data_IF_969288062479
#
_entry.id   IF_969288062479
#
_cell.length_a   1.000
_cell.length_b   1.000
_cell.length_c   1.000
_cell.angle_alpha   90.00
_cell.angle_beta   90.00
_cell.angle_gamma   90.00
#
_symmetry.space_group_name_H-M   'P 1'
#
loop_
_entity.id
_entity.type
_entity.pdbx_description
1 polymer ?
#
# COMPACT_ATOMS: atom_id res chain seq x y z
N UNK A 1 33.55 0.84 -52.69
CA UNK A 1 32.44 1.52 -52.60
C UNK A 1 31.57 1.58 -51.85
N UNK A 2 30.86 2.53 -51.73
CA UNK A 2 30.23 2.80 -50.05
C UNK A 2 28.83 2.45 -50.61
N UNK A 3 27.64 1.11 -50.10
CA UNK A 3 26.51 0.89 -50.10
C UNK A 3 25.49 1.37 -48.79
N UNK A 4 24.84 2.15 -49.30
CA UNK A 4 23.78 3.11 -48.78
C UNK A 4 22.56 1.75 -48.34
N UNK A 5 22.53 1.22 -46.88
CA UNK A 5 21.63 0.42 -46.33
C UNK A 5 20.56 1.02 -46.21
N UNK A 6 19.77 0.98 -46.63
CA UNK A 6 18.05 1.26 -46.54
C UNK A 6 17.22 -0.03 -45.41
N UNK A 7 17.23 0.56 -44.46
CA UNK A 7 15.93 -0.10 -43.43
C UNK A 7 15.25 0.81 -43.38
N UNK A 8 13.53 -0.44 -43.25
CA UNK A 8 12.13 0.31 -43.21
C UNK A 8 11.73 0.25 -41.57
N UNK A 9 11.70 1.30 -40.88
CA UNK A 9 11.17 1.61 -39.61
C UNK A 9 10.26 0.30 -39.09
N UNK A 10 10.11 0.11 -38.06
CA UNK A 10 8.97 -0.89 -37.56
C UNK A 10 9.48 -1.88 -37.30
N UNK A 11 9.33 -3.01 -36.87
CA UNK A 11 9.38 -4.88 -36.09
C UNK A 11 8.68 -5.18 -37.48
N UNK A 12 8.82 -6.02 -38.53
CA UNK A 12 8.10 -7.06 -38.99
C UNK A 12 8.21 -8.35 -38.12
N UNK A 13 6.91 -8.68 -37.45
CA UNK A 13 7.26 -10.02 -36.81
C UNK A 13 6.17 -11.06 -37.79
N UNK A 14 5.46 -10.55 -39.22
CA UNK A 14 4.84 -11.87 -39.69
C UNK A 14 5.51 -12.14 -40.93
N UNK A 15 6.89 -12.12 -41.01
CA UNK A 15 7.56 -12.50 -42.11
C UNK A 15 8.81 -13.61 -41.24
N UNK A 16 9.62 -14.40 -41.90
CA UNK A 16 10.64 -14.86 -41.69
C UNK A 16 11.71 -14.48 -41.53
N UNK A 17 12.61 -14.31 -40.72
CA UNK A 17 13.77 -13.43 -40.86
C UNK A 17 14.41 -13.77 -42.51
N UNK A 18 14.75 -14.63 -43.30
CA UNK A 18 14.84 -14.46 -44.69
C UNK A 18 14.02 -13.66 -45.68
N UNK A 19 12.85 -13.69 -45.19
CA UNK A 19 11.57 -12.97 -46.00
C UNK A 19 11.34 -11.78 -45.38
N UNK A 20 12.47 -10.86 -44.17
CA UNK A 20 12.36 -9.67 -44.06
C UNK A 20 12.94 -8.53 -44.31
N UNK A 21 13.87 -9.02 -45.23
CA UNK A 21 15.29 -8.11 -45.73
C UNK A 21 14.79 -6.78 -46.06
N UNK A 22 16.08 -6.32 -45.18
CA UNK A 22 15.60 -4.71 -45.32
C UNK A 22 14.72 -4.17 -44.15
N UNK A 23 14.54 -5.08 -43.36
CA UNK A 23 13.36 -4.73 -42.34
C UNK A 23 14.08 -5.18 -40.71
N UNK A 24 13.46 -4.46 -39.91
CA UNK A 24 13.95 -4.82 -38.28
C UNK A 24 13.17 -6.21 -37.75
N UNK A 25 13.30 -7.24 -37.68
CA UNK A 25 12.52 -8.28 -37.33
C UNK A 25 12.24 -8.79 -35.79
N UNK A 26 13.37 -7.97 -35.04
CA UNK A 26 12.92 -8.36 -33.50
C UNK A 26 13.77 -6.90 -32.84
N UNK A 27 13.05 -6.46 -31.41
CA UNK A 27 14.22 -5.28 -30.77
C UNK A 27 13.43 -4.95 -29.48
N UNK A 28 14.72 -5.15 -28.44
CA UNK A 28 13.92 -4.21 -27.03
C UNK A 28 14.47 -3.04 -26.80
N UNK A 29 13.57 -2.67 -26.19
CA UNK A 29 13.86 -1.13 -25.98
C UNK A 29 14.46 0.09 -26.68
N UNK A 30 13.86 -0.12 -28.32
CA UNK A 30 13.99 0.94 -29.30
C UNK A 30 12.81 1.15 -29.37
N UNK A 31 12.68 2.48 -29.97
CA UNK A 31 11.45 3.59 -30.53
C UNK A 31 12.07 3.65 -31.98
N UNK A 32 11.32 3.84 -32.85
CA UNK A 32 12.02 4.67 -34.71
C UNK A 32 11.48 5.99 -34.37
N UNK A 33 12.07 6.77 -34.81
CA UNK A 33 12.24 8.53 -34.79
C UNK A 33 12.98 8.67 -35.95
N UNK A 34 12.27 9.75 -36.93
CA UNK A 34 12.32 9.84 -38.40
C UNK A 34 12.88 8.87 -38.96
N UNK A 35 12.51 7.12 -38.97
CA UNK A 35 12.60 6.48 -39.84
C UNK A 35 13.88 5.53 -39.23
N UNK A 36 15.03 6.09 -37.90
CA UNK A 36 15.79 5.48 -37.34
C UNK A 36 15.74 5.12 -36.23
N UNK A 37 16.15 3.68 -35.95
CA UNK A 37 16.11 3.23 -34.69
C UNK A 37 16.97 4.55 -33.82
N UNK A 38 16.04 4.30 -32.08
CA UNK A 38 16.50 5.47 -31.19
C UNK A 38 16.28 4.22 -29.72
N UNK A 39 17.21 4.17 -29.06
CA UNK A 39 17.09 3.49 -27.93
C UNK A 39 16.17 4.69 -26.90
N UNK A 40 15.17 3.83 -26.25
CA UNK A 40 14.17 3.95 -25.09
C UNK A 40 15.29 4.47 -24.15
N UNK A 41 15.08 5.46 -23.10
CA UNK A 41 15.96 5.43 -22.05
C UNK A 41 14.86 4.91 -21.07
N UNK A 42 15.74 4.65 -19.87
CA UNK A 42 15.02 3.63 -19.35
C UNK A 42 14.39 4.48 -18.22
N UNK A 43 13.51 3.67 -17.43
CA UNK A 43 13.09 3.77 -16.43
C UNK A 43 13.85 4.89 -15.16
N UNK A 44 13.29 5.99 -14.75
CA UNK A 44 13.72 6.60 -13.48
C UNK A 44 12.62 6.76 -12.71
N UNK A 45 12.96 6.40 -11.35
CA UNK A 45 12.26 7.12 -10.14
C UNK A 45 12.02 8.23 -10.53
N UNK A 46 10.31 8.88 -10.04
CA UNK A 46 9.72 9.98 -10.25
C UNK A 46 10.03 10.98 -8.96
N UNK A 47 10.21 10.31 -7.81
CA UNK A 47 10.34 11.16 -6.66
C UNK A 47 12.38 10.81 -6.18
N UNK A 48 13.18 11.75 -5.98
CA UNK A 48 14.37 12.42 -5.21
C UNK A 48 14.28 10.99 -4.16
N UNK A 49 13.16 11.45 -3.23
CA UNK A 49 13.59 10.30 -2.28
C UNK A 49 13.20 9.36 -2.44
N UNK A 50 13.74 7.87 -2.13
CA UNK A 50 13.02 6.76 -1.98
C UNK A 50 11.99 6.64 -1.26
N UNK A 51 10.93 7.05 -1.29
CA UNK A 51 9.72 7.01 -0.42
C UNK A 51 8.88 5.67 -0.87
N UNK A 52 9.24 4.71 -0.58
CA UNK A 52 8.29 3.28 -0.65
C UNK A 52 7.29 3.48 -0.04
N UNK A 53 5.78 3.05 -1.32
CA UNK A 53 4.72 3.32 -0.63
C UNK A 53 4.16 2.12 0.04
N UNK A 54 3.63 1.75 1.29
CA UNK A 54 3.33 1.05 2.15
C UNK A 54 2.30 0.21 1.08
N UNK A 55 2.82 -1.79 0.91
CA UNK A 55 1.92 -2.68 0.00
C UNK A 55 2.35 -2.32 -1.09
N UNK A 56 1.06 -3.09 -2.33
CA UNK A 56 1.56 -3.11 -3.48
C UNK A 56 0.59 -2.81 -4.48
N UNK A 57 0.91 -1.52 -5.27
CA UNK A 57 0.11 -0.55 -5.63
C UNK A 57 -1.07 -1.24 -6.55
N UNK A 58 -2.42 -0.98 -6.54
CA UNK A 58 -3.49 -1.70 -7.54
C UNK A 58 -4.35 -0.93 -8.23
N UNK A 59 -4.37 0.28 -7.84
CA UNK A 59 -5.22 1.78 -8.63
C UNK A 59 -4.19 2.73 -8.45
N UNK A 60 -4.38 3.18 -9.47
CA UNK A 60 -4.16 4.42 -9.75
C UNK A 60 -5.14 5.36 -10.55
N UNK A 61 -5.47 6.63 -9.90
CA UNK A 61 -6.33 7.93 -10.98
C UNK A 61 -5.67 9.38 -10.86
N UNK A 62 -5.71 9.67 -11.94
CA UNK A 62 -5.08 11.10 -11.58
C UNK A 62 -6.31 12.31 -11.94
N UNK A 63 -6.25 13.10 -11.35
CA UNK A 63 -7.36 14.17 -11.55
C UNK A 63 -6.44 15.50 -11.35
N UNK A 64 -7.73 16.66 -11.63
CA UNK A 64 -7.18 18.09 -11.33
C UNK A 64 -8.39 19.06 -10.88
N UNK A 65 -7.91 19.78 -9.10
CA UNK A 65 -8.53 19.98 -8.90
C UNK A 65 -9.01 21.51 -9.73
N UNK A 66 -10.36 22.34 -9.15
CA UNK A 66 -10.79 23.50 -10.11
C UNK A 66 -9.88 24.82 -9.97
N UNK A 67 -8.26 24.60 -9.10
CA UNK A 67 -7.30 25.84 -9.35
C UNK A 67 -6.13 25.04 -9.81
N UNK A 68 -6.83 24.00 -10.98
CA UNK A 68 -5.37 23.37 -11.70
C UNK A 68 -4.28 22.05 -11.03
N UNK A 69 -4.35 22.72 -9.74
CA UNK A 69 -3.35 21.35 -8.98
C UNK A 69 -3.55 19.98 -9.91
N UNK A 70 -2.47 19.23 -9.89
CA UNK A 70 -2.40 17.80 -10.36
C UNK A 70 -2.11 16.76 -9.30
N UNK A 71 -3.41 15.78 -9.12
CA UNK A 71 -3.30 15.00 -7.98
C UNK A 71 -3.21 13.77 -8.96
N UNK A 72 -1.85 12.60 -8.06
CA UNK A 72 -2.25 11.31 -8.53
C UNK A 72 -3.18 10.50 -7.55
N UNK A 73 -4.06 9.83 -7.51
CA UNK A 73 -4.51 9.01 -6.22
C UNK A 73 -4.40 7.60 -6.30
N UNK A 74 -3.21 6.79 -5.40
CA UNK A 74 -2.65 5.63 -5.95
C UNK A 74 -3.16 4.47 -4.26
N UNK A 75 -4.31 3.49 -5.01
CA UNK A 75 -4.56 2.69 -4.07
C UNK A 75 -3.81 1.45 -3.93
N UNK A 76 -3.50 1.13 -2.81
CA UNK A 76 -2.71 -0.03 -2.25
C UNK A 76 -3.47 -1.12 -1.78
N UNK A 77 -2.61 -2.94 -1.49
CA UNK A 77 -3.08 -3.21 -0.39
C UNK A 77 -3.24 -2.87 0.78
N UNK A 78 -2.35 -1.89 1.15
CA UNK A 78 -2.53 -1.37 2.29
C UNK A 78 -3.08 -0.12 3.19
N UNK A 79 -3.30 0.94 2.14
CA UNK A 79 -3.56 2.07 2.10
C UNK A 79 -4.14 2.94 0.57
N UNK A 80 -4.54 4.18 1.43
CA UNK A 80 -4.79 5.07 -0.15
C UNK A 80 -3.95 6.60 -0.08
N UNK A 81 -3.49 6.92 -0.94
CA UNK A 81 -1.94 7.66 -1.11
C UNK A 81 -2.57 8.66 -1.88
N UNK A 82 -2.03 9.48 -1.79
CA UNK A 82 -1.98 10.75 -2.77
C UNK A 82 -0.19 11.06 -3.34
N UNK A 83 -0.23 11.23 -4.37
CA UNK A 83 1.13 11.88 -4.92
C UNK A 83 0.66 13.76 -5.57
N UNK A 84 1.52 14.33 -4.88
CA UNK A 84 1.03 16.25 -5.64
C UNK A 84 2.28 16.67 -5.35
N UNK A 85 2.85 17.72 -6.67
CA UNK A 85 3.90 18.11 -5.76
C UNK A 85 5.17 17.33 -5.69
N UNK A 86 5.83 16.33 -6.24
CA UNK A 86 7.20 15.55 -6.00
C UNK A 86 6.70 14.77 -4.47
N UNK A 87 5.71 15.02 -3.61
CA UNK A 87 5.77 14.26 -2.46
C UNK A 87 4.55 13.22 -2.74
N UNK A 88 4.86 11.81 -1.89
CA UNK A 88 3.36 11.24 -1.06
C UNK A 88 2.87 11.58 -0.48
N UNK A 89 1.49 11.80 0.26
CA UNK A 89 0.89 12.08 1.33
C UNK A 89 -0.76 10.78 1.30
N UNK A 90 0.14 9.98 2.84
CA UNK A 90 -0.96 9.18 3.24
C UNK A 90 -2.33 10.02 3.55
N UNK A 91 -3.48 9.94 2.58
CA UNK A 91 -5.13 9.72 2.49
C UNK A 91 -5.72 8.50 3.16
N UNK A 92 -5.26 7.46 3.94
CA UNK A 92 -5.76 6.22 3.70
C UNK A 92 -7.02 6.64 5.22
N UNK A 93 -8.38 6.13 5.02
CA UNK A 93 -9.25 6.16 5.51
C UNK A 93 -9.15 5.54 6.90
N UNK A 94 -9.62 6.24 8.09
CA UNK A 94 -9.69 5.54 9.37
C UNK A 94 -10.93 4.41 10.08
N UNK A 95 -10.95 3.10 9.88
CA UNK A 95 -11.50 2.30 10.82
C UNK A 95 -11.89 3.13 11.90
N UNK A 96 -12.85 2.58 12.56
CA UNK A 96 -13.28 3.14 14.14
C UNK A 96 -12.14 2.89 15.03
N UNK A 97 -12.22 3.92 15.85
CA UNK A 97 -10.72 4.38 16.86
C UNK A 97 -10.92 3.37 18.35
N UNK A 98 -10.20 2.66 18.58
CA UNK A 98 -10.20 1.56 19.43
C UNK A 98 -9.53 1.90 20.82
N UNK A 99 -9.88 2.78 21.68
CA UNK A 99 -9.71 3.92 22.96
C UNK A 99 -8.88 2.59 23.77
N UNK A 100 -7.87 2.95 25.12
CA UNK A 100 -7.44 2.56 26.08
C UNK A 100 -6.24 1.23 25.81
N UNK A 101 -5.52 1.52 25.03
CA UNK A 101 -4.54 0.93 24.80
C UNK A 101 -3.68 1.18 25.13
N UNK A 102 -2.19 0.21 26.03
CA UNK A 102 -1.26 0.18 27.03
C UNK A 102 -0.11 -0.27 25.93
N UNK A 103 1.36 0.19 26.47
CA UNK A 103 2.77 -0.40 26.15
C UNK A 103 3.54 -0.93 26.98
N UNK A 104 4.21 -2.20 26.52
CA UNK A 104 5.18 -2.98 26.79
C UNK A 104 6.16 -2.49 25.84
N UNK A 105 7.13 -1.74 27.23
CA UNK A 105 8.82 -1.42 26.40
C UNK A 105 9.92 -1.86 26.97
N UNK A 106 10.82 -2.25 26.06
CA UNK A 106 12.16 -3.22 26.82
C UNK A 106 13.08 -2.08 26.51
N UNK A 107 14.35 -1.89 27.53
CA UNK A 107 15.23 -0.91 27.13
C UNK A 107 16.36 -1.06 26.06
N UNK A 108 16.60 -0.37 25.21
CA UNK A 108 17.21 -0.42 23.93
C UNK A 108 16.65 -1.59 22.73
N UNK A 109 15.81 -1.38 23.12
CA UNK A 109 15.15 -2.11 21.89
C UNK A 109 13.47 -1.20 21.28
N UNK A 110 13.39 -1.69 20.18
CA UNK A 110 12.75 -0.92 19.18
C UNK A 110 11.20 -1.37 19.11
N UNK A 111 10.95 -2.41 19.54
CA UNK A 111 10.07 -3.33 19.55
C UNK A 111 9.14 -3.23 20.48
N UNK A 112 7.64 -2.64 20.35
CA UNK A 112 6.51 -2.46 21.48
C UNK A 112 5.45 -3.38 21.11
N UNK A 113 5.32 -3.68 22.45
CA UNK A 113 4.09 -4.40 22.53
C UNK A 113 3.08 -3.66 22.99
N UNK A 114 1.64 -3.62 22.03
CA UNK A 114 0.55 -2.95 22.06
C UNK A 114 -0.86 -3.56 23.04
N UNK A 115 -1.31 -3.80 24.17
CA UNK A 115 -2.35 -3.98 25.03
C UNK A 115 -3.09 -3.31 24.77
N UNK A 116 -4.35 -4.33 23.66
CA UNK A 116 -5.87 -4.15 24.17
C UNK A 116 -6.44 -5.24 24.03
N UNK A 117 -7.50 -6.01 24.82
CA UNK A 117 -8.73 -6.54 25.06
C UNK A 117 -9.17 -6.16 24.23
N UNK A 118 -9.18 -7.85 23.01
CA UNK A 118 -10.56 -8.15 22.07
C UNK A 118 -10.24 -6.95 20.97
N UNK A 119 -8.72 -6.66 20.78
CA UNK A 119 -8.21 -5.20 19.44
C UNK A 119 -8.86 -5.86 17.78
N UNK A 120 -9.20 -6.87 17.78
CA UNK A 120 -9.49 -7.53 16.49
C UNK A 120 -8.54 -7.09 15.28
N UNK A 121 -7.24 -6.65 15.56
CA UNK A 121 -6.64 -5.92 14.03
C UNK A 121 -5.81 -7.64 13.56
N UNK A 122 -5.31 -7.62 12.76
CA UNK A 122 -4.26 -8.45 11.73
C UNK A 122 -3.04 -7.96 11.19
N UNK A 123 -2.19 -9.36 11.66
CA UNK A 123 -0.67 -8.67 10.81
C UNK A 123 -0.47 -8.09 9.85
N UNK A 124 0.10 -6.73 9.44
CA UNK A 124 0.42 -6.19 8.26
C UNK A 124 -0.59 -4.79 7.98
N UNK A 125 -1.46 -5.17 9.09
CA UNK A 125 -2.67 -3.71 9.11
C UNK A 125 -1.97 -2.63 9.02
N UNK A 126 -1.65 -1.40 8.86
CA UNK A 126 -1.17 -0.11 9.75
C UNK A 126 -1.84 0.29 10.34
N UNK A 127 -1.34 1.61 11.66
CA UNK A 127 -2.09 2.05 12.85
C UNK A 127 -1.39 3.15 12.94
N UNK A 128 -2.49 4.40 13.12
CA UNK A 128 -2.05 5.40 14.06
C UNK A 128 -2.47 5.46 15.44
N UNK A 129 -1.46 6.42 16.10
CA UNK A 129 -1.71 6.47 17.71
C UNK A 129 -2.31 8.12 17.83
N UNK A 130 -3.56 8.49 19.14
CA UNK A 130 -3.78 9.79 19.15
C UNK A 130 -3.77 9.64 20.69
N UNK A 131 -4.21 10.80 21.35
CA UNK A 131 -4.33 10.88 22.57
C UNK A 131 -2.86 10.30 23.47
N UNK A 132 -2.02 10.06 22.94
CA UNK A 132 -0.69 9.20 24.01
C UNK A 132 -0.17 9.99 24.93
N UNK A 133 -0.48 9.14 25.53
CA UNK A 133 0.49 9.54 27.02
C UNK A 133 1.87 8.29 27.29
N UNK A 134 2.82 8.81 26.78
CA UNK A 134 3.86 7.99 26.29
C UNK A 134 4.01 7.24 27.49
N UNK A 135 4.43 5.98 26.94
CA UNK A 135 5.13 4.87 28.41
C UNK A 135 6.68 5.54 28.75
N UNK A 136 7.14 4.58 29.87
CA UNK A 136 8.53 4.73 29.88
C UNK A 136 9.57 4.67 28.70
N UNK A 137 10.32 5.58 28.18
CA UNK A 137 11.40 5.04 27.29
C UNK A 137 10.86 5.63 26.24
N UNK A 138 9.73 6.56 26.22
CA UNK A 138 9.35 7.15 24.76
C UNK A 138 8.96 8.74 25.19
N UNK A 139 8.87 9.44 23.89
CA UNK A 139 7.82 10.44 23.67
C UNK A 139 6.63 10.74 23.29
N UNK A 140 5.47 11.21 23.58
CA UNK A 140 4.21 11.30 22.23
C UNK A 140 4.57 11.29 21.07
N UNK A 141 5.67 12.26 20.62
CA UNK A 141 6.07 12.68 19.16
C UNK A 141 6.53 11.29 18.66
N UNK A 142 6.74 10.30 18.99
CA UNK A 142 7.49 8.83 18.51
C UNK A 142 6.28 8.05 18.00
N UNK A 143 5.15 8.36 18.53
CA UNK A 143 3.67 7.49 18.30
C UNK A 143 3.13 8.04 17.48
N UNK A 144 3.10 9.74 17.67
CA UNK A 144 2.32 10.18 16.92
C UNK A 144 2.95 10.66 15.13
N UNK A 145 4.30 10.33 15.01
CA UNK A 145 4.83 10.81 13.63
C UNK A 145 4.58 9.12 13.18
N UNK A 146 3.37 9.81 11.54
CA UNK A 146 3.02 8.41 10.60
C UNK A 146 2.52 7.20 11.53
N UNK A 147 2.63 6.29 10.55
CA UNK A 147 1.57 5.05 10.83
C UNK A 147 2.62 3.97 11.04
N UNK A 148 1.79 2.72 11.62
CA UNK A 148 2.88 2.16 12.33
C UNK A 148 2.17 0.51 11.70
N UNK A 149 3.05 -0.62 11.21
CA UNK A 149 2.93 -1.63 10.09
C UNK A 149 2.75 -2.60 11.93
N UNK A 150 1.75 -3.43 12.08
CA UNK A 150 1.32 -4.64 12.83
C UNK A 150 2.39 -6.12 12.90
N UNK A 151 3.24 -6.18 12.95
CA UNK A 151 4.12 -6.81 13.03
C UNK A 151 3.57 -8.66 13.37
N UNK A 152 3.59 -8.44 14.37
CA UNK A 152 2.74 -9.49 14.74
C UNK A 152 1.48 -9.44 15.73
N UNK A 153 0.80 -10.59 15.93
CA UNK A 153 -0.69 -10.84 16.85
C UNK A 153 -0.71 -12.16 17.42
N UNK A 154 0.14 -12.13 18.31
CA UNK A 154 0.34 -13.13 19.37
C UNK A 154 -0.98 -13.79 20.15
N UNK A 155 -1.86 -13.20 20.58
CA UNK A 155 -3.12 -13.33 20.46
C UNK A 155 -4.44 -12.17 20.37
N UNK A 156 -5.49 -12.65 20.73
CA UNK A 156 -6.18 -11.66 20.13
C UNK A 156 -6.64 -10.07 21.45
N UNK A 157 -5.60 -10.10 21.97
CA UNK A 157 -5.65 -8.82 23.13
C UNK A 157 -3.99 -8.18 22.99
N UNK A 158 -3.63 -8.47 22.38
CA UNK A 158 -1.70 -8.26 22.24
C UNK A 158 -1.41 -8.21 20.62
N UNK A 159 -0.49 -7.14 20.57
CA UNK A 159 -0.18 -6.81 19.23
C UNK A 159 1.77 -6.48 19.33
N UNK A 160 2.16 -6.26 18.24
CA UNK A 160 3.38 -5.31 18.15
C UNK A 160 3.96 -4.59 17.01
N UNK A 161 4.59 -3.82 17.34
CA UNK A 161 4.86 -2.46 16.22
C UNK A 161 6.31 -2.26 16.52
N UNK A 162 7.19 -1.68 15.29
CA UNK A 162 7.86 -1.53 15.83
C UNK A 162 8.36 0.05 15.36
N UNK A 163 9.27 0.53 16.46
CA UNK A 163 9.11 2.16 16.79
C UNK A 163 10.48 2.02 15.62
N UNK A 164 10.61 3.76 15.48
CA UNK A 164 11.82 4.50 14.90
C UNK A 164 12.76 4.36 15.73
N UNK A 165 12.83 4.19 16.81
CA UNK A 165 13.70 4.55 17.78
C UNK A 165 13.66 3.50 18.96
N UNK A 166 15.04 3.44 19.51
CA UNK A 166 15.16 2.09 20.65
C UNK A 166 14.70 3.12 21.97
N UNK A 167 13.88 2.49 23.07
CA UNK A 167 13.48 2.83 24.26
C UNK A 167 14.58 3.03 25.16
N UNK A 168 14.66 4.26 25.64
CA UNK A 168 15.48 4.23 26.82
C UNK A 168 15.21 3.88 28.24
N UNK A 169 14.04 3.59 28.57
CA UNK A 169 13.36 2.36 29.40
C UNK A 169 12.61 1.70 29.31
N UNK A 170 12.30 0.55 30.10
CA UNK A 170 11.22 -0.75 30.17
C UNK A 170 10.21 -0.17 30.68
N UNK A 171 8.89 -1.20 30.31
CA UNK A 171 7.67 -0.70 31.33
C UNK A 171 6.49 -2.00 30.52
N UNK A 172 5.77 -1.88 31.83
CA UNK A 172 4.85 -3.37 31.33
C UNK A 172 3.74 -2.20 31.80
N UNK A 173 2.22 -2.32 31.00
CA UNK A 173 1.16 -2.19 30.91
C UNK A 173 1.09 -0.49 31.20
N UNK A 174 2.24 0.05 30.76
CA UNK A 174 2.10 1.54 30.34
C UNK A 174 2.32 2.96 29.76
N UNK A 175 1.39 3.88 30.10
CA UNK A 175 1.18 4.97 29.19
C UNK A 175 -0.23 4.91 28.74
N UNK A 176 -1.14 5.53 28.08
CA UNK A 176 -2.37 5.14 27.29
C UNK A 176 -2.08 5.68 25.78
N UNK A 177 -3.09 4.78 24.71
CA UNK A 177 -3.09 5.38 23.81
C UNK A 177 -4.61 5.64 22.82
N UNK A 178 -4.91 6.22 21.80
CA UNK A 178 -6.22 5.82 21.05
C UNK A 178 -5.30 5.25 19.73
N UNK A 179 -5.99 3.55 19.19
CA UNK A 179 -5.62 3.01 18.46
C UNK A 179 -6.39 3.55 17.03
N UNK A 180 -5.90 4.29 16.02
CA UNK A 180 -6.39 4.45 14.81
C UNK A 180 -6.25 3.36 13.59
N UNK A 181 -6.95 2.37 13.70
CA UNK A 181 -6.75 1.25 12.34
C UNK A 181 -6.68 2.01 11.00
N UNK A 182 -5.93 1.79 10.22
CA UNK A 182 -6.65 1.85 8.94
C UNK A 182 -7.71 0.84 8.38
N UNK A 183 -8.90 1.26 7.47
CA UNK A 183 -9.82 0.60 7.41
C UNK A 183 -9.40 -0.66 6.19
N UNK A 184 -9.84 -1.79 6.16
CA UNK A 184 -9.09 -2.89 5.47
C UNK A 184 -9.71 -3.12 4.45
N UNK A 185 -8.72 -3.06 3.70
CA UNK A 185 -8.99 -3.27 2.46
C UNK A 185 -9.16 -4.98 1.45
N UNK A 186 -8.40 -5.89 2.27
CA UNK A 186 -8.45 -6.85 2.07
C UNK A 186 -7.00 -7.91 2.15
N UNK A 187 -7.11 -8.76 2.33
CA UNK A 187 -5.55 -9.71 1.82
C UNK A 187 -4.80 -9.04 0.80
N UNK A 188 -3.43 -8.99 1.17
CA UNK A 188 -2.51 -8.64 0.53
C UNK A 188 -2.35 -9.61 -1.21
N UNK A 189 -2.76 -10.84 -0.65
CA UNK A 189 -2.52 -12.01 -1.79
C UNK A 189 -3.60 -12.69 -1.84
N UNK A 190 -4.08 -13.17 -2.87
CA UNK A 190 -5.17 -14.12 -3.05
C UNK A 190 -5.13 -15.68 -1.90
N UNK A 191 -5.84 -15.63 -1.15
CA UNK A 191 -6.32 -16.85 -0.10
C UNK A 191 -6.62 -18.27 -0.76
N UNK A 192 -6.24 -19.06 -0.56
CA UNK A 192 -6.62 -20.65 -0.78
C UNK A 192 -7.68 -20.55 -0.31
N UNK A 193 -9.07 -20.99 -0.88
CA UNK A 193 -10.41 -21.27 -0.34
C UNK A 193 -10.33 -22.75 0.10
N UNK A 194 -11.96 -22.87 -0.40
CA UNK A 194 -12.49 -24.34 -0.30
C UNK A 194 -11.94 -25.51 -1.62
N UNK A 195 -11.36 -26.78 -1.30
CA UNK A 195 -11.56 -27.22 -2.07
C UNK A 195 -10.08 -28.34 -1.84
N UNK A 196 -9.78 -28.73 -2.86
CA UNK A 196 -8.71 -30.24 -2.88
C UNK A 196 -6.86 -28.96 -3.20
N UNK A 197 -6.29 -29.38 -2.11
CA UNK A 197 -5.04 -28.61 -1.98
C UNK A 197 -4.60 -27.84 -1.09
N UNK A 198 -5.96 -26.90 -0.48
CA UNK A 198 -6.09 -25.74 -0.22
C UNK A 198 -5.90 -25.94 1.60
N UNK A 199 -5.24 -26.99 2.18
CA UNK A 199 -4.54 -27.34 2.99
C UNK A 199 -3.40 -28.10 3.06
N UNK A 200 -2.38 -28.53 4.07
CA UNK A 200 -1.12 -28.88 4.29
C UNK A 200 -1.87 -30.40 4.47
N UNK A 201 -1.02 -31.21 4.27
CA UNK A 201 -0.94 -33.08 4.43
C UNK A 201 -1.22 -33.50 5.63
N UNK A 202 -2.09 -33.03 6.27
CA UNK A 202 -2.49 -33.93 7.36
C UNK A 202 -2.83 -32.98 9.01
N UNK A 203 -2.99 -32.00 8.29
CA UNK A 203 -3.48 -30.46 9.31
C UNK A 203 -4.82 -30.75 9.59
N UNK A 204 -5.46 -31.77 9.56
CA UNK A 204 -7.18 -32.32 10.46
C UNK A 204 -7.31 -33.56 10.06
N UNK A 205 -8.61 -34.13 10.53
CA UNK A 205 -9.10 -35.59 10.37
C UNK A 205 -9.65 -35.55 9.04
N UNK A 206 -9.93 -36.85 7.94
CA UNK A 206 -10.86 -36.83 6.91
C UNK A 206 -12.01 -36.40 7.24
N UNK A 207 -12.57 -35.92 6.82
CA UNK A 207 -14.37 -35.48 6.43
C UNK A 207 -14.53 -34.19 7.64
N UNK A 208 -13.84 -33.50 8.44
CA UNK A 208 -14.01 -32.39 8.96
C UNK A 208 -13.53 -31.45 7.65
N UNK A 209 -14.76 -30.37 7.76
CA UNK A 209 -14.91 -29.22 6.89
C UNK A 209 -13.95 -27.43 7.77
N UNK A 210 -13.18 -27.29 6.81
CA UNK A 210 -12.91 -26.04 7.70
C UNK A 210 -13.68 -25.07 8.07
N UNK A 211 -13.67 -24.57 9.40
CA UNK A 211 -14.73 -24.05 10.21
C UNK A 211 -13.87 -22.26 9.54
N UNK A 212 -14.54 -22.07 8.81
CA UNK A 212 -14.27 -20.31 7.93
C UNK A 212 -14.93 -20.64 6.95
N UNK A 213 -16.34 -19.70 7.76
CA UNK A 213 -17.38 -18.88 7.13
C UNK A 213 -16.75 -18.07 6.61
N UNK A 214 -15.51 -16.86 6.89
CA UNK A 214 -15.37 -15.61 6.89
C UNK A 214 -13.69 -15.43 6.12
N UNK A 215 -13.54 -16.37 5.01
CA UNK A 215 -12.40 -16.10 4.35
C UNK A 215 -12.60 -15.36 3.09
N UNK A 216 -11.72 -14.33 3.13
CA UNK A 216 -11.91 -13.23 1.80
C UNK A 216 -10.57 -13.49 0.85
N UNK A 217 -11.31 -14.57 -0.18
CA UNK A 217 -10.85 -15.29 -1.05
C UNK A 217 -9.42 -14.09 -1.61
N UNK A 218 -10.78 -12.85 -2.40
CA UNK A 218 -9.76 -11.79 -3.22
C UNK A 218 -9.00 -11.04 -2.51
N UNK A 219 -7.80 -10.60 -3.14
CA UNK A 219 -6.98 -9.04 -3.04
C UNK A 219 -7.73 -8.20 -2.98
N UNK A 220 -7.55 -7.68 -1.76
CA UNK A 220 -7.86 -6.25 -1.25
C UNK A 220 -7.62 -4.98 -2.79
N UNK A 221 -8.41 -4.47 -3.51
CA UNK A 221 -8.58 -3.52 -4.02
C UNK A 221 -9.16 -2.23 -4.54
N UNK A 222 -8.73 -1.50 -4.83
CA UNK A 222 -9.42 0.36 -4.94
C UNK A 222 -10.35 0.26 -6.21
N UNK A 223 -11.49 0.83 -6.24
CA UNK A 223 -12.01 1.76 -7.49
C UNK A 223 -11.57 3.13 -7.38
N UNK A 224 -11.39 3.62 -8.39
CA UNK A 224 -10.86 5.52 -8.15
C UNK A 224 -11.65 6.06 -9.62
N UNK A 225 -12.10 6.84 -8.62
CA UNK A 225 -12.47 8.15 -10.02
C UNK A 225 -13.05 9.28 -9.29
N UNK A 226 -12.92 10.19 -10.01
CA UNK A 226 -13.35 11.30 -8.87
C UNK A 226 -15.06 12.29 -9.96
N UNK A 227 -14.93 12.32 -8.73
CA UNK A 227 -16.50 13.80 -9.46
C UNK A 227 -16.05 15.16 -9.05
N UNK A 228 -15.52 15.84 -10.12
CA UNK A 228 -15.33 17.08 -10.21
C UNK A 228 -13.84 17.16 -9.26
N UNK A 229 -13.59 18.18 -8.01
CA UNK A 229 -12.04 17.79 -7.52
C UNK A 229 -12.36 16.92 -6.37
N UNK A 230 -13.11 16.62 -6.38
CA UNK A 230 -13.63 15.12 -5.25
C UNK A 230 -13.58 13.93 -5.70
N UNK A 231 -12.58 13.25 -4.66
CA UNK A 231 -11.43 11.92 -5.05
C UNK A 231 -12.94 10.83 -4.34
N UNK A 232 -13.25 10.07 -5.58
CA UNK A 232 -13.99 8.90 -4.69
C UNK A 232 -13.28 7.65 -4.80
N UNK A 233 -13.08 7.06 -3.83
CA UNK A 233 -12.44 5.88 -3.47
C UNK A 233 -13.31 4.51 -2.79
N UNK A 234 -13.22 3.79 -3.22
CA UNK A 234 -14.31 2.41 -3.48
C UNK A 234 -13.58 1.01 -2.95
N UNK A 235 -13.06 0.58 -2.04
CA UNK A 235 -13.02 -0.24 -1.61
C UNK A 235 -13.56 -1.84 -2.47
N UNK A 236 -13.06 -2.59 -2.89
CA UNK A 236 -13.96 -3.69 -3.71
C UNK A 236 -14.78 -3.89 -2.51
N UNK A 237 -15.82 -4.88 -2.70
CA UNK A 237 -16.93 -5.21 -1.64
C UNK A 237 -16.81 -4.29 -0.17
N UNK A 238 -16.90 -3.35 0.23
CA UNK A 238 -16.20 -2.88 0.82
C UNK A 238 -16.83 -1.39 0.86
N UNK A 239 -16.16 -0.27 1.48
CA UNK A 239 -17.06 1.05 1.64
C UNK A 239 -16.57 1.98 0.62
N UNK A 240 -17.31 2.91 0.93
CA UNK A 240 -16.70 4.24 -0.29
C UNK A 240 -15.90 5.25 0.46
N UNK A 241 -15.04 5.99 0.33
CA UNK A 241 -14.59 7.28 0.98
C UNK A 241 -14.25 8.10 -0.46
N UNK A 242 -14.35 9.16 0.29
CA UNK A 242 -14.36 10.66 -0.47
C UNK A 242 -13.29 11.01 0.36
N UNK A 243 -12.39 12.08 -0.88
CA UNK A 243 -11.55 12.95 0.04
C UNK A 243 -11.11 14.58 -1.19
N UNK A 244 -11.67 15.64 -0.87
CA UNK A 244 -11.74 17.12 -1.34
C UNK A 244 -10.22 17.46 -1.48
N UNK A 245 -10.30 17.72 -2.16
CA UNK A 245 -8.69 18.63 -3.13
C UNK A 245 -9.42 20.29 -2.46
N UNK A 246 -10.40 20.48 -2.57
CA UNK A 246 -10.78 21.61 -2.43
C UNK A 246 -10.83 22.48 -1.06
N UNK A 247 -10.85 21.43 -0.21
CA UNK A 247 -11.08 21.53 1.77
C UNK A 247 -10.34 22.01 1.83
N UNK A 248 -9.00 21.47 1.99
CA UNK A 248 -7.52 21.92 2.64
C UNK A 248 -6.59 20.90 2.10
N UNK A 249 -6.21 20.96 1.29
CA UNK A 249 -4.79 20.55 0.18
C UNK A 249 -4.30 19.15 1.26
N UNK A 250 -3.37 18.62 0.11
CA UNK A 250 -3.02 16.91 1.09
C UNK A 250 -2.42 16.76 2.25
N UNK A 251 -2.02 17.91 2.47
CA UNK A 251 -1.46 17.30 4.33
C UNK A 251 -2.17 16.99 5.48
N UNK A 252 -3.09 17.39 5.34
CA UNK A 252 -4.08 17.26 6.86
C UNK A 252 -5.23 16.52 6.96
N UNK A 253 -5.87 16.49 5.74
CA UNK A 253 -6.77 15.23 5.37
C UNK A 253 -6.98 14.06 4.77
N UNK A 254 -7.71 12.73 5.78
CA UNK A 254 -7.50 11.43 5.76
C UNK A 254 -9.19 11.49 4.57
N UNK A 255 -9.19 10.44 3.90
CA UNK A 255 -10.20 10.29 2.76
C UNK A 255 -11.49 9.82 4.10
N UNK A 256 -12.57 10.29 4.12
CA UNK A 256 -14.03 9.90 4.92
C UNK A 256 -14.87 9.27 4.20
N UNK A 257 -15.74 8.35 4.77
CA UNK A 257 -16.85 8.25 4.44
C UNK A 257 -17.77 9.08 4.84
#
# INVERSE_FOLDING_TARGET
MLQKLNFKPGFNKQATDSGAEGQWVDGDFVRFRYGLPEKIGGWTQLTEAQETLPGAARAQHAFTSFKGEKYVAIGTSQGLFLYYEGAFYDISPLATAITGATFDTFSGQNNVTVNKVGHGLSKGRYVTFTSVTPPTGYVASDFTTGAFEILTVPNNDTFTIQMRVNASGAASASGSASINPYEEIGPTFQTAGYGWGTYLWGDSTWGTARTTSNVILDPGNWSLDNFGEVLVATIFNGKTFTWDAGASGPRSIRASQ
#
